data_IF_174252926534
#
_entry.id   IF_174252926534
#
_cell.length_a   1.000
_cell.length_b   1.000
_cell.length_c   1.000
_cell.angle_alpha   90.00
_cell.angle_beta   90.00
_cell.angle_gamma   90.00
#
_symmetry.space_group_name_H-M   'P 1'
#
loop_
_entity.id
_entity.type
_entity.pdbx_description
1 polymer ?
#
# COMPACT_ATOMS: atom_id res chain seq x y z
N UNK A 1 -26.95 7.88 -33.76
CA UNK A 1 -25.62 7.41 -34.56
C UNK A 1 -25.87 6.25 -33.50
N UNK A 2 -26.43 4.85 -33.92
CA UNK A 2 -25.82 3.84 -33.49
C UNK A 2 -24.48 3.04 -33.93
N UNK A 3 -23.81 3.29 -32.92
CA UNK A 3 -22.96 2.50 -32.94
C UNK A 3 -23.02 0.61 -32.71
N UNK A 4 -23.24 0.39 -33.95
CA UNK A 4 -22.92 -1.49 -33.72
C UNK A 4 -21.29 -2.02 -33.54
N UNK A 5 -20.90 -1.99 -32.63
CA UNK A 5 -19.89 -3.24 -32.71
C UNK A 5 -19.53 -4.26 -32.70
N UNK A 6 -19.19 -5.40 -33.66
CA UNK A 6 -19.12 -7.13 -33.26
C UNK A 6 -19.12 -7.21 -32.64
N UNK A 7 -20.10 -8.26 -31.90
CA UNK A 7 -19.56 -9.35 -30.65
C UNK A 7 -18.17 -10.07 -30.76
N UNK A 8 -17.17 -9.56 -30.25
CA UNK A 8 -15.65 -10.42 -30.72
C UNK A 8 -16.27 -11.19 -29.29
N UNK A 9 -14.95 -12.41 -30.60
CA UNK A 9 -15.35 -13.83 -29.30
C UNK A 9 -14.63 -13.81 -28.53
N UNK A 10 -15.26 -14.60 -27.37
CA UNK A 10 -14.47 -14.21 -26.06
C UNK A 10 -13.03 -15.16 -26.12
N UNK A 11 -12.05 -14.93 -26.41
CA UNK A 11 -10.84 -15.85 -26.48
C UNK A 11 -9.59 -15.42 -27.21
N UNK A 12 -9.08 -13.90 -27.41
CA UNK A 12 -7.98 -13.66 -28.10
C UNK A 12 -7.54 -12.38 -27.84
N UNK A 13 -6.91 -11.89 -26.40
CA UNK A 13 -6.16 -10.70 -26.49
C UNK A 13 -5.47 -10.57 -25.33
N UNK A 14 -4.57 -11.63 -24.99
CA UNK A 14 -3.23 -12.07 -24.12
C UNK A 14 -2.13 -12.53 -25.54
N UNK A 15 -1.69 -11.43 -26.00
CA UNK A 15 -0.73 -11.83 -26.16
C UNK A 15 0.12 -12.14 -25.06
N UNK A 16 0.97 -13.43 -24.98
CA UNK A 16 2.11 -13.88 -23.92
C UNK A 16 2.92 -13.08 -24.63
N UNK A 17 3.93 -12.02 -23.42
CA UNK A 17 4.81 -11.27 -23.98
C UNK A 17 5.85 -11.97 -25.15
N UNK A 18 5.78 -11.57 -26.37
CA UNK A 18 7.03 -11.81 -26.99
C UNK A 18 7.94 -11.45 -26.55
N UNK A 19 8.62 -12.65 -25.97
CA UNK A 19 10.25 -12.77 -25.93
C UNK A 19 11.21 -11.76 -25.17
N UNK A 20 10.84 -10.82 -25.28
CA UNK A 20 11.61 -9.67 -24.50
C UNK A 20 10.68 -9.40 -22.93
N UNK A 21 11.23 -10.03 -21.60
CA UNK A 21 11.41 -10.16 -20.63
C UNK A 21 11.95 -8.29 -20.28
N UNK A 22 10.42 -8.02 -19.52
CA UNK A 22 11.19 -6.44 -18.77
C UNK A 22 12.19 -6.57 -17.85
N UNK A 23 13.51 -6.58 -18.29
CA UNK A 23 14.77 -6.78 -17.26
C UNK A 23 14.59 -5.38 -16.29
N UNK A 24 14.16 -5.45 -14.88
CA UNK A 24 14.10 -4.64 -13.87
C UNK A 24 15.38 -4.72 -13.32
N UNK A 25 16.00 -3.65 -13.54
CA UNK A 25 17.28 -3.63 -13.52
C UNK A 25 17.26 -2.44 -12.28
N UNK A 26 16.83 -2.94 -10.66
CA UNK A 26 16.73 -1.42 -9.77
C UNK A 26 16.53 -2.46 -8.70
N UNK A 27 17.03 -1.60 -7.51
CA UNK A 27 16.79 -1.62 -6.22
C UNK A 27 16.72 -0.43 -5.65
N UNK A 28 16.30 -0.84 -3.89
CA UNK A 28 15.98 -0.19 -2.78
C UNK A 28 17.34 0.08 -2.44
N UNK A 29 17.81 1.13 -2.17
CA UNK A 29 19.54 1.04 -1.44
C UNK A 29 19.70 1.89 -0.22
N UNK A 30 18.31 2.50 -0.35
CA UNK A 30 17.97 3.54 1.20
C UNK A 30 16.52 3.80 1.47
N UNK A 31 16.34 3.85 2.76
CA UNK A 31 14.85 3.67 3.36
C UNK A 31 15.10 5.43 4.52
N UNK A 32 13.62 6.46 4.70
CA UNK A 32 14.41 7.59 5.76
C UNK A 32 12.79 7.06 6.11
N UNK A 33 12.57 7.30 7.49
CA UNK A 33 11.35 7.94 8.00
C UNK A 33 10.91 9.30 9.07
N UNK A 34 10.16 10.04 8.67
CA UNK A 34 10.34 10.78 9.88
C UNK A 34 9.52 10.39 10.76
N UNK A 35 9.41 11.00 12.02
CA UNK A 35 8.32 10.71 13.35
C UNK A 35 7.23 10.30 12.74
N UNK A 36 6.56 9.18 12.81
CA UNK A 36 4.92 9.15 13.34
C UNK A 36 4.14 9.51 14.54
N UNK A 37 2.90 10.42 14.13
CA UNK A 37 2.45 10.88 15.09
C UNK A 37 0.95 11.64 14.58
N UNK A 38 0.20 12.20 15.76
CA UNK A 38 -0.86 12.75 15.83
C UNK A 38 -0.34 14.35 15.88
N UNK A 39 -0.67 15.38 15.22
CA UNK A 39 -0.76 16.61 15.33
C UNK A 39 1.11 17.21 14.95
N UNK A 40 1.70 16.61 14.42
CA UNK A 40 3.08 16.86 14.44
C UNK A 40 3.43 18.47 14.17
N UNK A 41 4.16 19.13 15.31
CA UNK A 41 4.66 20.37 14.83
C UNK A 41 5.25 21.15 13.67
N UNK A 42 5.89 20.17 13.03
CA UNK A 42 6.42 20.11 11.56
C UNK A 42 5.66 20.12 10.23
N UNK A 43 5.86 21.10 9.52
CA UNK A 43 5.28 20.85 8.10
C UNK A 43 5.94 19.44 7.52
N UNK A 44 4.94 19.07 6.42
CA UNK A 44 5.17 18.21 5.32
C UNK A 44 6.21 18.16 4.65
N UNK A 45 6.72 19.64 4.46
CA UNK A 45 8.21 19.14 3.48
C UNK A 45 9.12 19.42 4.60
N UNK A 46 9.37 19.61 5.87
CA UNK A 46 10.16 19.62 7.02
C UNK A 46 10.19 17.78 7.15
N UNK A 47 8.83 17.45 7.34
CA UNK A 47 9.03 15.95 8.02
C UNK A 47 9.64 14.94 6.42
N UNK A 48 9.13 15.76 5.56
CA UNK A 48 9.97 14.68 3.88
C UNK A 48 11.42 15.10 3.94
N UNK A 49 11.74 16.15 4.71
CA UNK A 49 13.23 16.46 4.54
C UNK A 49 14.16 15.70 5.47
N UNK A 50 13.46 15.24 6.59
CA UNK A 50 14.14 14.96 7.52
C UNK A 50 13.95 13.11 6.77
N UNK A 51 13.41 12.32 6.83
CA UNK A 51 13.10 11.15 5.55
C UNK A 51 13.68 11.12 4.27
N UNK A 52 14.33 12.31 4.00
CA UNK A 52 14.91 12.43 2.88
C UNK A 52 17.00 12.08 3.48
N UNK A 53 17.12 12.86 4.35
CA UNK A 53 18.07 12.75 5.22
C UNK A 53 18.81 11.92 5.76
N UNK A 54 17.35 10.83 6.50
CA UNK A 54 17.54 9.85 6.84
C UNK A 54 17.98 8.36 5.92
N UNK A 55 17.48 8.86 4.67
CA UNK A 55 17.57 7.68 3.53
C UNK A 55 18.52 7.76 3.29
N UNK A 56 19.22 9.36 2.64
CA UNK A 56 20.81 9.32 2.40
C UNK A 56 22.05 8.86 3.15
N UNK A 57 21.65 8.74 4.64
CA UNK A 57 22.73 8.05 5.72
C UNK A 57 22.58 6.92 5.50
N UNK A 58 21.34 6.18 5.37
CA UNK A 58 21.20 4.86 5.59
C UNK A 58 22.03 4.32 3.86
N UNK A 59 21.55 4.95 2.74
CA UNK A 59 22.20 4.69 1.23
C UNK A 59 23.75 4.93 1.50
N UNK A 60 24.11 5.91 2.39
CA UNK A 60 25.75 6.06 2.13
C UNK A 60 25.77 7.18 0.94
N UNK A 61 24.59 7.79 0.52
CA UNK A 61 25.06 8.51 -0.55
C UNK A 61 24.81 9.79 -0.21
N UNK A 62 25.42 11.17 -1.15
CA UNK A 62 25.32 12.82 -0.74
C UNK A 62 23.69 12.96 -1.26
N UNK A 63 23.51 14.15 -1.44
CA UNK A 63 22.30 14.48 -2.41
C UNK A 63 22.44 15.52 -3.46
N UNK A 64 23.84 14.79 -4.09
CA UNK A 64 24.30 15.44 -5.02
C UNK A 64 24.21 13.99 -5.85
N UNK A 65 24.08 13.02 -4.84
CA UNK A 65 24.05 11.62 -5.81
C UNK A 65 22.51 11.33 -6.43
N UNK A 66 21.77 12.15 -6.09
CA UNK A 66 19.92 12.32 -6.28
C UNK A 66 19.77 13.31 -7.65
N UNK A 67 19.80 12.53 -9.18
CA UNK A 67 19.20 12.76 -9.68
C UNK A 67 17.62 12.72 -10.35
N UNK A 68 16.76 12.11 -9.71
CA UNK A 68 15.36 12.03 -10.37
C UNK A 68 14.69 12.18 -8.63
N UNK A 69 13.41 12.60 -9.02
CA UNK A 69 12.38 12.88 -7.93
C UNK A 69 10.99 11.63 -8.47
N UNK A 70 10.23 11.21 -7.82
CA UNK A 70 9.11 10.32 -7.88
C UNK A 70 8.34 10.61 -6.17
N UNK A 71 7.45 11.84 -6.75
CA UNK A 71 6.63 12.30 -5.60
C UNK A 71 4.84 11.51 -5.96
N UNK A 72 5.07 10.87 -4.75
CA UNK A 72 3.31 10.61 -4.59
C UNK A 72 2.65 11.40 -3.12
N UNK A 73 2.27 12.13 -3.95
CA UNK A 73 0.98 12.79 -2.77
C UNK A 73 0.22 12.63 -2.72
N UNK A 74 -0.21 11.89 -1.74
CA UNK A 74 -1.54 11.53 -0.89
C UNK A 74 -1.77 12.97 -0.84
N UNK A 75 -3.20 13.72 -0.63
CA UNK A 75 -4.09 14.54 -0.48
C UNK A 75 -3.68 15.02 1.18
N UNK A 76 -3.45 16.45 1.35
CA UNK A 76 -3.25 17.36 0.50
C UNK A 76 -1.94 17.79 0.73
N UNK A 77 -0.88 17.58 -0.76
CA UNK A 77 0.46 18.55 -0.17
C UNK A 77 0.24 19.75 -1.14
N UNK A 78 0.00 19.99 -1.90
CA UNK A 78 -0.55 21.91 -2.16
C UNK A 78 1.21 21.69 -2.97
N UNK A 79 2.17 20.80 -2.75
CA UNK A 79 3.01 21.42 -2.93
C UNK A 79 3.59 20.89 -4.39
N UNK A 80 4.34 21.43 -5.12
CA UNK A 80 4.98 20.54 -6.52
C UNK A 80 6.20 20.04 -6.24
N UNK A 81 6.92 19.08 -7.84
CA UNK A 81 8.20 19.19 -7.12
C UNK A 81 9.32 20.08 -7.34
N UNK A 82 9.37 21.14 -7.63
CA UNK A 82 10.04 21.90 -7.43
C UNK A 82 10.27 22.90 -6.07
N UNK A 83 9.25 22.96 -5.51
CA UNK A 83 9.41 23.03 -4.09
C UNK A 83 10.13 21.42 -3.25
N UNK A 84 9.82 20.56 -3.91
CA UNK A 84 10.92 19.59 -2.76
C UNK A 84 12.01 19.45 -3.26
N UNK A 85 12.41 19.81 -4.06
CA UNK A 85 13.49 19.50 -5.61
C UNK A 85 14.69 20.76 -4.60
N UNK A 86 13.94 22.67 -4.78
CA UNK A 86 14.21 23.15 -3.55
C UNK A 86 15.09 22.96 -2.22
N UNK A 87 13.92 22.67 -1.61
CA UNK A 87 14.07 22.22 0.10
C UNK A 87 14.88 21.18 -0.28
N UNK A 88 15.15 19.96 -0.81
CA UNK A 88 16.06 18.88 -0.78
C UNK A 88 17.89 19.43 -1.10
N UNK A 89 17.72 20.43 -2.54
CA UNK A 89 18.77 21.05 -2.61
C UNK A 89 19.35 20.09 -3.73
N UNK A 90 18.01 19.85 -4.72
CA UNK A 90 18.04 18.78 -6.05
C UNK A 90 18.57 19.39 -7.17
N UNK A 91 19.59 18.72 -7.62
CA UNK A 91 19.59 18.93 -9.78
C UNK A 91 19.04 17.72 -10.15
N UNK A 92 17.38 17.99 -10.71
CA UNK A 92 17.21 16.75 -11.08
C UNK A 92 17.08 16.69 -12.47
N UNK A 93 16.77 15.24 -13.22
CA UNK A 93 16.75 15.10 -14.50
C UNK A 93 15.67 14.25 -15.16
N UNK A 94 15.24 13.88 -13.88
CA UNK A 94 13.90 13.03 -13.97
C UNK A 94 12.80 13.48 -13.05
N UNK A 95 11.69 13.66 -13.37
CA UNK A 95 10.30 13.61 -12.05
C UNK A 95 8.81 12.94 -12.72
N UNK A 96 8.80 12.15 -11.43
CA UNK A 96 7.41 11.79 -11.84
C UNK A 96 6.51 12.41 -10.69
N UNK A 97 5.49 12.69 -11.00
CA UNK A 97 4.39 13.47 -9.53
C UNK A 97 3.31 12.78 -9.73
N UNK A 98 2.52 11.70 -8.92
CA UNK A 98 1.40 11.13 -8.99
C UNK A 98 0.42 12.16 -7.67
N UNK A 99 -1.24 12.30 -8.08
CA UNK A 99 -2.15 12.66 -7.55
C UNK A 99 -2.25 11.40 -6.92
N UNK A 100 -2.34 10.34 -7.00
CA UNK A 100 -3.12 9.41 -6.71
C UNK A 100 -3.21 8.87 -4.95
N UNK A 101 -4.39 8.66 -5.04
CA UNK A 101 -4.75 8.27 -3.28
C UNK A 101 -4.07 7.28 -2.91
N UNK A 102 -3.69 7.34 -1.63
CA UNK A 102 -2.17 6.69 -0.98
C UNK A 102 -2.61 5.30 -1.05
N UNK A 103 -3.09 4.23 -1.74
CA UNK A 103 -3.79 2.81 -1.80
C UNK A 103 -2.42 2.64 -3.18
N UNK A 104 -1.73 3.36 -3.64
CA UNK A 104 -1.13 3.08 -4.93
C UNK A 104 0.54 3.82 -4.64
N UNK A 105 0.91 3.62 -3.72
CA UNK A 105 2.08 3.86 -3.44
C UNK A 105 2.92 2.93 -4.62
N UNK A 106 2.44 1.52 -4.86
CA UNK A 106 3.79 0.91 -5.73
C UNK A 106 3.71 1.61 -7.14
N UNK A 107 2.76 2.63 -7.26
CA UNK A 107 3.07 3.30 -8.79
C UNK A 107 3.98 4.48 -8.48
N UNK A 108 4.50 5.04 -7.45
CA UNK A 108 5.75 5.68 -7.28
C UNK A 108 7.23 4.88 -7.57
N UNK A 109 6.96 3.55 -6.98
CA UNK A 109 8.36 3.05 -6.63
C UNK A 109 7.97 2.22 -8.25
N UNK A 110 6.86 1.62 -9.12
CA UNK A 110 7.11 1.00 -9.93
C UNK A 110 7.82 2.51 -11.58
N UNK A 111 7.58 3.09 -11.33
CA UNK A 111 7.89 4.70 -12.37
C UNK A 111 9.24 4.86 -11.72
N UNK A 112 9.77 4.94 -10.60
CA UNK A 112 11.30 4.85 -9.90
C UNK A 112 11.84 3.92 -10.76
N UNK A 113 11.66 2.50 -10.35
CA UNK A 113 12.29 1.41 -11.03
C UNK A 113 12.69 1.17 -12.41
N UNK A 114 11.86 1.81 -13.16
CA UNK A 114 11.49 1.97 -15.00
C UNK A 114 12.37 3.04 -15.54
N UNK A 115 12.18 4.53 -14.69
CA UNK A 115 13.21 5.15 -14.49
C UNK A 115 14.53 4.74 -14.62
N UNK A 116 15.09 4.21 -13.54
CA UNK A 116 16.47 3.70 -13.26
C UNK A 116 17.31 2.83 -14.45
N UNK A 117 16.00 1.82 -14.52
CA UNK A 117 16.35 0.34 -15.38
C UNK A 117 16.23 1.38 -16.86
N UNK A 118 15.72 2.39 -17.51
CA UNK A 118 16.00 2.98 -18.80
C UNK A 118 17.23 3.96 -18.77
N UNK A 119 17.60 4.11 -17.49
CA UNK A 119 18.76 4.99 -17.65
C UNK A 119 18.45 6.94 -17.55
N UNK A 120 16.84 6.43 -17.54
CA UNK A 120 16.98 8.57 -16.72
C UNK A 120 17.18 8.99 -15.73
N UNK A 121 17.22 8.35 -14.57
CA UNK A 121 18.21 8.87 -13.43
C UNK A 121 19.25 7.59 -13.20
N UNK A 122 19.91 8.29 -12.55
CA UNK A 122 21.00 7.20 -11.97
C UNK A 122 20.55 7.07 -10.09
N UNK A 123 19.50 8.00 -9.88
CA UNK A 123 19.13 7.36 -8.24
C UNK A 123 17.46 8.35 -8.01
N UNK A 124 16.75 7.31 -7.82
CA UNK A 124 15.84 8.54 -7.73
C UNK A 124 15.26 8.45 -6.33
N UNK A 125 14.81 9.49 -5.98
CA UNK A 125 14.19 9.40 -4.48
C UNK A 125 12.95 9.67 -4.60
N UNK A 126 12.15 8.73 -4.07
CA UNK A 126 10.59 8.32 -3.72
C UNK A 126 10.03 8.85 -2.59
N UNK A 127 10.00 9.61 -2.20
CA UNK A 127 8.98 10.57 -1.59
C UNK A 127 7.28 10.83 -1.43
N UNK A 128 7.04 10.65 0.32
CA UNK A 128 5.59 11.03 0.83
C UNK A 128 5.37 11.74 1.67
N UNK A 129 4.78 12.74 2.32
CA UNK A 129 4.57 13.11 3.63
C UNK A 129 2.68 13.82 3.84
N UNK A 130 2.62 13.58 5.20
CA UNK A 130 0.88 13.88 5.27
C UNK A 130 0.98 14.07 6.40
N UNK A 131 -0.05 15.14 6.68
CA UNK A 131 -0.78 16.02 8.19
C UNK A 131 -1.95 15.78 7.64
N UNK A 132 -2.42 14.46 8.04
CA UNK A 132 -4.00 14.11 8.12
C UNK A 132 -4.43 15.30 9.34
N UNK A 133 -3.54 14.19 10.40
CA UNK A 133 -3.75 14.77 11.64
C UNK A 133 -3.73 16.14 12.27
N UNK A 134 -2.79 16.90 11.97
CA UNK A 134 -2.86 18.32 11.98
C UNK A 134 -3.28 19.27 10.93
N UNK A 135 -3.81 18.74 9.58
CA UNK A 135 -4.42 19.63 9.24
C UNK A 135 -6.42 19.06 9.14
N UNK A 136 -6.57 18.00 9.13
CA UNK A 136 -8.10 17.85 9.17
C UNK A 136 -8.84 17.23 10.77
N UNK A 137 -7.71 16.46 11.19
CA UNK A 137 -8.01 15.81 12.72
C UNK A 137 -8.92 14.69 12.60
N UNK A 138 -9.83 14.74 11.50
CA UNK A 138 -10.42 13.38 10.68
C UNK A 138 -11.07 13.35 9.56
N UNK A 139 -10.99 11.85 8.86
CA UNK A 139 -11.26 11.92 8.00
C UNK A 139 -12.81 11.67 7.86
N UNK A 140 -13.57 12.28 6.52
CA UNK A 140 -15.27 12.08 6.26
C UNK A 140 -16.32 13.19 7.12
N UNK A 141 -17.27 12.99 6.66
CA UNK A 141 -18.18 14.06 7.12
C UNK A 141 -18.71 15.01 5.97
N UNK A 142 -19.75 16.55 6.09
CA UNK A 142 -20.20 16.49 4.88
C UNK A 142 -19.26 17.64 4.48
N UNK A 143 -18.42 17.91 5.57
CA UNK A 143 -17.44 19.23 5.26
C UNK A 143 -16.29 18.61 4.04
N UNK A 144 -15.69 17.46 4.01
CA UNK A 144 -14.32 16.77 3.93
C UNK A 144 -14.30 16.02 2.40
N UNK A 145 -16.08 16.98 1.98
CA UNK A 145 -16.08 16.17 0.46
C UNK A 145 -15.12 17.16 -0.46
N UNK A 146 -14.37 16.44 -1.41
CA UNK A 146 -13.29 16.99 -2.33
C UNK A 146 -14.26 16.98 -3.48
N UNK A 147 -13.71 17.76 -4.51
CA UNK A 147 -14.20 17.30 -6.00
C UNK A 147 -15.94 17.98 -6.23
N UNK A 148 -16.15 17.41 -7.86
CA UNK A 148 -17.89 17.67 -7.45
C UNK A 148 -18.50 17.00 -7.34
N UNK A 149 -19.29 17.19 -6.07
CA UNK A 149 -20.75 16.59 -5.47
C UNK A 149 -21.86 15.84 -5.99
N UNK A 150 -21.62 16.22 -7.52
CA UNK A 150 -23.06 15.75 -8.34
C UNK A 150 -22.19 14.33 -8.37
N UNK A 151 -21.38 14.25 -8.65
CA UNK A 151 -20.02 12.95 -9.47
C UNK A 151 -19.40 12.33 -8.35
N UNK A 152 -19.52 12.55 -7.38
CA UNK A 152 -18.88 12.05 -6.07
C UNK A 152 -17.12 12.57 -6.08
N UNK A 153 -16.70 11.49 -4.92
CA UNK A 153 -15.37 12.08 -4.02
C UNK A 153 -14.21 11.50 -5.09
N UNK A 154 -13.28 12.06 -4.49
CA UNK A 154 -11.98 11.06 -5.32
C UNK A 154 -12.10 9.55 -4.81
N UNK A 155 -12.41 9.36 -3.51
CA UNK A 155 -12.18 8.22 -2.28
C UNK A 155 -13.58 7.59 -2.47
N UNK A 156 -14.63 8.18 -3.71
CA UNK A 156 -15.65 6.98 -3.87
C UNK A 156 -17.15 7.71 -3.12
N UNK A 157 -16.71 8.89 -2.56
CA UNK A 157 -17.79 9.64 -1.76
C UNK A 157 -18.84 9.98 -2.14
N UNK A 158 -20.09 9.53 -1.88
CA UNK A 158 -21.23 10.14 -3.26
C UNK A 158 -22.42 11.08 -1.64
N UNK A 159 -22.52 11.94 -1.40
CA UNK A 159 -22.67 12.70 -0.51
C UNK A 159 -24.65 12.53 -0.39
N UNK A 160 -25.31 12.42 -1.64
CA UNK A 160 -26.44 12.26 -1.83
C UNK A 160 -27.27 10.59 -1.55
N UNK A 161 -26.00 9.89 -1.31
CA UNK A 161 -26.07 8.57 -0.67
C UNK A 161 -25.58 8.59 0.76
N UNK A 162 -25.37 9.26 1.35
CA UNK A 162 -24.70 9.22 2.70
C UNK A 162 -23.38 9.24 2.06
N UNK A 163 -22.75 8.73 1.57
CA UNK A 163 -21.81 8.19 1.38
C UNK A 163 -20.47 9.21 1.41
N UNK A 164 -19.97 9.77 2.75
CA UNK A 164 -19.42 11.17 2.94
C UNK A 164 -17.96 10.35 3.62
N UNK A 165 -17.27 9.70 3.31
CA UNK A 165 -16.08 9.33 3.70
C UNK A 165 -15.39 7.55 3.38
N UNK A 166 -14.60 7.24 2.97
CA UNK A 166 -13.70 6.31 2.42
C UNK A 166 -14.38 4.67 3.12
N UNK A 167 -14.74 5.43 4.24
CA UNK A 167 -15.10 4.04 5.31
C UNK A 167 -16.52 3.35 4.86
N UNK A 168 -17.20 4.13 4.14
CA UNK A 168 -18.47 3.91 3.62
C UNK A 168 -18.54 2.73 2.36
N UNK A 169 -17.51 3.35 2.00
CA UNK A 169 -16.76 2.29 0.10
C UNK A 169 -16.53 0.96 1.06
N UNK A 170 -15.51 0.58 1.95
CA UNK A 170 -15.09 -0.04 2.35
C UNK A 170 -16.54 -0.93 3.58
N UNK A 171 -17.49 -0.45 4.39
CA UNK A 171 -18.50 -1.11 4.65
C UNK A 171 -19.16 -1.47 3.61
N UNK A 172 -19.82 -1.23 3.09
CA UNK A 172 -20.56 -1.88 1.86
C UNK A 172 -19.97 -2.85 1.40
N UNK A 173 -18.32 -3.33 0.90
CA UNK A 173 -17.91 -4.07 0.32
C UNK A 173 -18.19 -5.47 1.52
N UNK A 174 -17.67 -5.03 2.59
CA UNK A 174 -17.98 -5.96 3.92
C UNK A 174 -18.85 -6.29 3.78
N UNK A 175 -20.20 -5.54 3.91
CA UNK A 175 -21.51 -6.29 4.08
C UNK A 175 -22.05 -7.43 2.90
N UNK A 176 -21.27 -6.95 1.85
CA UNK A 176 -21.42 -7.75 0.40
C UNK A 176 -20.85 -9.13 0.77
N UNK A 177 -19.74 -8.93 1.34
CA UNK A 177 -18.89 -10.19 1.80
C UNK A 177 -19.61 -10.67 2.90
N UNK A 178 -20.23 -10.71 4.18
CA UNK A 178 -20.77 -11.04 4.76
C UNK A 178 -21.95 -12.07 4.46
N UNK A 179 -22.53 -10.79 3.52
CA UNK A 179 -23.85 -11.86 3.18
C UNK A 179 -23.52 -12.54 2.55
N UNK A 180 -22.58 -12.86 1.40
CA UNK A 180 -22.08 -13.76 0.19
C UNK A 180 -21.58 -15.15 0.64
N UNK A 181 -20.85 -15.03 1.95
CA UNK A 181 -19.91 -15.83 2.48
C UNK A 181 -19.75 -16.02 4.32
N UNK A 182 -20.97 -15.37 4.80
CA UNK A 182 -21.43 -15.48 6.26
C UNK A 182 -20.53 -14.57 7.27
N UNK A 183 -19.26 -14.26 6.44
CA UNK A 183 -18.18 -13.41 7.60
C UNK A 183 -18.98 -12.97 8.77
N UNK A 184 -17.82 -13.16 9.58
CA UNK A 184 -18.58 -12.47 11.03
C UNK A 184 -17.49 -11.33 11.49
N UNK A 185 -18.29 -10.37 12.67
CA UNK A 185 -17.11 -9.10 13.08
C UNK A 185 -16.76 -9.79 13.78
N UNK A 186 -16.40 -11.04 14.47
CA UNK A 186 -15.40 -11.58 15.35
C UNK A 186 -14.22 -11.80 14.48
N UNK A 187 -14.72 -12.32 12.97
CA UNK A 187 -13.42 -13.37 12.33
C UNK A 187 -13.05 -11.89 11.59
N UNK A 188 -13.16 -10.54 11.11
CA UNK A 188 -12.84 -9.08 11.20
C UNK A 188 -12.12 -8.88 12.09
N UNK A 189 -12.34 -9.16 13.28
CA UNK A 189 -11.38 -8.48 14.25
C UNK A 189 -9.86 -9.37 14.54
N UNK A 190 -9.84 -10.37 13.79
CA UNK A 190 -8.16 -11.07 14.05
C UNK A 190 -7.15 -10.32 13.11
N UNK A 191 -7.78 -9.02 12.05
CA UNK A 191 -7.33 -8.22 11.44
C UNK A 191 -6.37 -7.63 12.28
N UNK A 192 -7.08 -6.46 12.82
CA UNK A 192 -6.84 -5.24 13.87
C UNK A 192 -5.79 -5.24 14.76
N UNK A 193 -6.27 -6.72 15.46
CA UNK A 193 -5.83 -7.25 16.73
C UNK A 193 -4.01 -7.89 16.37
N UNK A 194 -3.81 -8.27 15.14
CA UNK A 194 -2.62 -8.76 14.20
C UNK A 194 -1.65 -7.47 14.05
N UNK A 195 -2.77 -6.40 13.36
CA UNK A 195 -1.78 -5.14 13.25
C UNK A 195 -1.28 -4.61 14.83
N UNK A 196 -2.14 -4.79 16.04
CA UNK A 196 -2.00 -4.29 17.09
C UNK A 196 -0.87 -4.79 17.52
N UNK A 197 -0.91 -6.35 17.44
CA UNK A 197 0.29 -7.22 17.90
C UNK A 197 1.58 -6.90 17.31
N UNK A 198 1.73 -6.72 15.92
CA UNK A 198 2.61 -6.01 15.68
C UNK A 198 3.45 -4.64 16.10
N UNK A 199 2.19 -3.80 16.30
CA UNK A 199 2.45 -2.57 16.57
C UNK A 199 3.25 -2.15 17.55
N UNK A 200 3.03 -3.40 18.21
CA UNK A 200 3.91 -3.33 20.18
C UNK A 200 5.10 -3.70 19.89
N UNK A 201 5.68 -4.49 19.11
CA UNK A 201 7.11 -4.77 18.86
C UNK A 201 7.43 -3.73 18.21
N UNK A 202 6.91 -2.93 17.42
CA UNK A 202 7.26 -2.01 16.57
C UNK A 202 7.78 -0.26 17.59
N UNK A 203 8.84 0.51 17.97
CA UNK A 203 8.85 1.38 18.47
C UNK A 203 8.59 2.51 17.82
N UNK A 204 8.50 2.82 16.52
CA UNK A 204 7.92 3.60 15.80
C UNK A 204 6.51 3.74 15.61
N UNK A 205 6.18 2.61 16.37
CA UNK A 205 4.24 2.80 16.40
C UNK A 205 3.63 3.65 17.02
N UNK A 206 2.62 3.99 16.27
CA UNK A 206 1.27 5.37 16.97
C UNK A 206 1.03 4.41 18.71
N UNK A 207 0.48 3.61 18.08
CA UNK A 207 -0.42 2.26 19.09
C UNK A 207 0.31 1.85 19.51
N UNK A 208 0.51 1.56 21.24
CA UNK A 208 1.37 1.11 22.29
C UNK A 208 0.39 0.11 23.09
N UNK A 209 -1.14 0.16 22.69
CA UNK A 209 -2.04 -0.82 23.78
C UNK A 209 -2.56 -1.85 23.10
N UNK A 210 -3.06 -2.75 23.79
CA UNK A 210 -2.92 -4.46 23.50
C UNK A 210 -4.57 -4.05 22.90
N UNK A 211 -4.62 -4.93 21.61
CA UNK A 211 -6.28 -5.31 21.03
C UNK A 211 -6.46 -5.98 21.51
N UNK A 212 -7.77 -6.24 22.54
CA UNK A 212 -8.58 -7.55 22.51
C UNK A 212 -9.64 -8.00 21.80
N UNK A 213 -10.49 -8.91 21.35
CA UNK A 213 -11.61 -9.48 20.91
C UNK A 213 -12.54 -8.59 21.40
N UNK A 214 -12.93 -8.84 23.15
CA UNK A 214 -13.50 -7.67 23.58
C UNK A 214 -13.81 -6.36 23.10
N UNK A 215 -12.50 -5.86 23.95
CA UNK A 215 -11.76 -4.54 23.02
C UNK A 215 -13.01 -3.94 22.03
N UNK A 216 -12.47 -4.80 20.93
CA UNK A 216 -12.69 -4.67 19.72
C UNK A 216 -14.34 -4.55 19.64
N UNK A 217 -14.96 -5.79 19.90
CA UNK A 217 -16.72 -5.58 19.69
C UNK A 217 -17.42 -4.33 20.44
N UNK A 218 -16.77 -3.92 21.21
CA UNK A 218 -17.42 -3.13 22.32
C UNK A 218 -16.91 -1.74 21.82
N UNK A 219 -15.86 -1.56 20.97
CA UNK A 219 -15.52 -0.33 20.52
C UNK A 219 -17.12 0.23 19.36
N UNK A 220 -17.03 1.97 19.67
CA UNK A 220 -17.73 2.28 18.73
C UNK A 220 -17.82 1.92 17.55
N UNK A 221 -18.80 1.68 16.59
CA UNK A 221 -19.55 1.43 14.93
C UNK A 221 -18.82 2.88 14.34
N UNK A 222 -18.20 2.96 13.28
CA UNK A 222 -17.84 3.78 13.01
C UNK A 222 -18.97 4.18 11.63
N UNK A 223 -19.26 3.18 10.99
CA UNK A 223 -19.75 2.66 9.73
C UNK A 223 -20.50 1.15 9.57
N UNK A 224 -21.73 0.75 9.78
CA UNK A 224 -22.10 -1.30 9.76
C UNK A 224 -21.60 -1.33 8.61
N UNK A 225 -20.20 -2.33 8.39
CA UNK A 225 -19.95 -3.62 9.95
C UNK A 225 -18.59 -2.94 10.74
N UNK A 226 -18.00 -1.75 9.90
CA UNK A 226 -16.81 -1.12 10.64
C UNK A 226 -16.69 -0.67 11.68
N UNK A 227 -16.14 -0.74 13.52
CA UNK A 227 -15.54 -0.42 14.41
C UNK A 227 -14.47 0.40 14.27
N UNK A 228 -14.17 1.08 15.04
CA UNK A 228 -13.28 2.15 15.33
C UNK A 228 -11.85 1.47 15.04
N UNK A 229 -11.61 0.05 15.43
CA UNK A 229 -10.29 -0.39 14.99
C UNK A 229 -10.10 -0.73 14.07
N UNK A 230 -11.47 -1.20 12.55
CA UNK A 230 -11.47 -1.67 11.49
C UNK A 230 -11.21 -0.65 10.70
N UNK A 231 -11.05 0.75 11.03
CA UNK A 231 -10.12 1.81 10.27
C UNK A 231 -8.57 2.68 10.92
N UNK A 232 -8.33 2.74 10.13
CA UNK A 232 -6.61 3.69 10.19
C UNK A 232 -6.90 4.40 10.60
N UNK A 233 -5.66 4.88 11.33
CA UNK A 233 -5.17 5.42 11.76
C UNK A 233 -5.40 6.91 11.19
N UNK A 234 -5.27 8.16 12.12
CA UNK A 234 -5.01 9.33 11.33
C UNK A 234 -4.39 10.32 11.79
N UNK A 235 -3.09 10.30 10.98
CA UNK A 235 -1.92 10.48 11.08
C UNK A 235 -1.02 11.07 10.59
N UNK A 236 0.32 12.32 10.78
CA UNK A 236 1.34 13.17 10.16
C UNK A 236 2.61 11.80 10.09
N UNK A 237 3.40 12.31 9.29
CA UNK A 237 4.79 11.65 8.80
C UNK A 237 4.65 11.78 7.14
N UNK A 238 6.50 11.30 6.91
CA UNK A 238 6.81 11.07 5.89
C UNK A 238 7.44 10.24 5.78
N UNK A 239 8.46 9.34 4.56
CA UNK A 239 9.12 8.42 4.44
C UNK A 239 9.54 8.72 2.68
N UNK A 240 10.82 8.20 2.60
CA UNK A 240 11.73 8.39 1.13
C UNK A 240 12.19 6.96 1.52
N UNK A 241 12.28 6.68 -0.21
CA UNK A 241 12.86 5.57 -0.62
C UNK A 241 13.79 5.91 -2.06
N UNK A 242 14.83 5.43 -1.62
CA UNK A 242 16.13 5.78 -2.45
C UNK A 242 16.12 4.65 -3.64
N UNK A 243 15.73 4.62 -4.99
CA UNK A 243 15.95 2.98 -5.83
C UNK A 243 16.90 4.27 -6.77
N UNK A 244 17.77 2.26 -6.80
CA UNK A 244 19.10 2.89 -7.83
C UNK A 244 19.15 1.97 -9.05
N UNK A 245 19.94 2.08 -9.88
CA UNK A 245 19.87 1.02 -11.11
C UNK A 245 20.74 -0.18 -10.61
N UNK A 246 20.80 -1.40 -10.65
CA UNK A 246 21.24 -2.79 -9.45
C UNK A 246 22.71 -2.30 -10.11
N UNK A 247 23.34 -2.14 -11.32
CA UNK A 247 24.77 -1.52 -11.08
C UNK A 247 25.54 -0.93 -9.68
N UNK A 248 24.78 0.13 -10.21
CA UNK A 248 25.38 1.31 -9.10
C UNK A 248 24.72 0.54 -7.61
N UNK A 249 23.81 -0.19 -7.31
CA UNK A 249 23.08 -0.38 -6.30
C UNK A 249 24.52 -1.28 -5.12
N UNK A 250 25.56 -2.18 -6.42
CA UNK A 250 25.54 -3.25 -5.34
C UNK A 250 27.37 -1.88 -4.59
N UNK A 251 27.20 -1.42 -5.08
CA UNK A 251 28.40 -0.46 -4.25
C UNK A 251 28.29 0.49 -3.14
N UNK A 252 27.27 0.81 -2.83
CA UNK A 252 26.51 1.40 -2.04
C UNK A 252 26.58 0.70 -0.81
N UNK A 253 26.29 1.38 0.82
CA UNK A 253 26.70 1.05 2.24
C UNK A 253 25.58 -0.04 2.31
N UNK A 254 24.38 -0.17 1.76
CA UNK A 254 23.34 -1.32 2.48
C UNK A 254 23.18 -2.24 1.55
N UNK A 255 22.89 -3.48 2.35
CA UNK A 255 22.18 -4.49 1.07
C UNK A 255 21.43 -3.96 0.26
N UNK A 256 21.75 -4.31 -1.26
CA UNK A 256 20.30 -3.25 -2.21
C UNK A 256 19.44 -4.78 -1.70
N UNK A 257 18.45 -3.81 -1.85
CA UNK A 257 16.81 -4.68 -2.05
C UNK A 257 16.07 -4.58 -3.16
N UNK A 258 16.45 -5.85 -4.50
CA UNK A 258 16.20 -5.84 -5.61
C UNK A 258 14.63 -6.04 -5.57
N UNK A 259 14.51 -5.12 -6.73
CA UNK A 259 12.34 -5.57 -7.24
C UNK A 259 12.58 -6.38 -8.46
N UNK A 260 11.98 -7.40 -8.17
CA UNK A 260 12.00 -8.66 -9.05
C UNK A 260 10.85 -8.91 -9.35
N UNK A 261 9.65 -7.78 -9.01
CA UNK A 261 8.31 -8.13 -9.50
C UNK A 261 7.54 -6.97 -9.51
N UNK A 262 7.27 -6.64 -10.36
CA UNK A 262 5.44 -5.45 -10.80
C UNK A 262 4.52 -5.55 -11.57
N UNK A 263 3.57 -5.70 -10.57
CA UNK A 263 2.22 -5.52 -11.21
C UNK A 263 1.51 -4.25 -10.79
N UNK A 264 0.99 -3.71 -12.37
CA UNK A 264 0.12 -2.80 -12.28
C UNK A 264 -1.12 -2.91 -11.37
N UNK A 265 -2.57 -2.07 -11.43
CA UNK A 265 -3.78 -2.35 -11.05
C UNK A 265 -4.59 -3.10 -12.14
N UNK A 266 -5.40 -3.79 -11.57
CA UNK A 266 -6.09 -4.78 -12.27
C UNK A 266 -7.36 -5.06 -11.99
N UNK A 267 -8.02 -4.27 -11.42
CA UNK A 267 -9.11 -3.24 -11.17
C UNK A 267 -10.09 -3.22 -12.36
N UNK A 268 -11.23 -4.33 -12.92
CA UNK A 268 -12.25 -3.77 -13.82
C UNK A 268 -12.80 -2.71 -13.39
N UNK A 269 -13.30 -2.23 -13.88
CA UNK A 269 -14.57 -0.70 -14.06
C UNK A 269 -15.49 -1.17 -12.93
N UNK A 270 -15.80 -2.69 -12.78
CA UNK A 270 -16.82 -2.88 -11.48
C UNK A 270 -16.20 -3.35 -10.41
N UNK A 271 -14.87 -3.02 -10.37
CA UNK A 271 -14.31 -3.95 -9.03
C UNK A 271 -13.38 -2.44 -8.37
N UNK A 272 -13.83 -1.35 -8.63
CA UNK A 272 -13.61 -0.14 -7.55
C UNK A 272 -14.42 -0.07 -6.48
N UNK A 273 -13.85 -0.60 -4.82
CA UNK A 273 -14.42 -0.88 -3.69
C UNK A 273 -15.16 0.52 -3.42
N UNK A 274 -14.29 1.33 -3.73
CA UNK A 274 -15.07 3.25 -2.71
C UNK A 274 -16.13 3.62 -4.67
N UNK A 275 -16.02 3.02 -5.81
CA UNK A 275 -16.83 3.86 -6.63
C UNK A 275 -18.57 3.11 -6.60
N UNK A 276 -19.35 4.28 -6.17
CA UNK A 276 -20.59 3.83 -6.22
C UNK A 276 -21.22 2.92 -7.04
N UNK A 277 -21.18 3.19 -8.44
CA UNK A 277 -21.43 2.44 -9.44
C UNK A 277 -21.25 0.86 -9.45
N UNK A 278 -19.90 0.79 -9.17
CA UNK A 278 -19.34 -0.91 -8.81
C UNK A 278 -18.97 -1.31 -7.72
N UNK A 279 -18.39 -0.11 -6.49
CA UNK A 279 -18.06 -0.63 -5.44
C UNK A 279 -17.51 -1.98 -4.95
N UNK A 280 -16.28 -2.55 -6.22
CA UNK A 280 -15.35 -3.30 -5.79
C UNK A 280 -16.19 -5.01 -5.90
N UNK A 281 -17.54 -5.04 -5.81
CA UNK A 281 -18.35 -6.09 -5.50
C UNK A 281 -17.81 -7.48 -6.42
N UNK A 282 -17.74 -7.11 -7.87
CA UNK A 282 -17.68 -8.43 -8.73
C UNK A 282 -16.28 -8.86 -8.40
N UNK A 283 -14.98 -8.51 -7.11
CA UNK A 283 -13.84 -9.40 -7.26
C UNK A 283 -14.49 -10.38 -6.34
N UNK A 284 -15.67 -10.36 -5.21
CA UNK A 284 -16.10 -11.59 -4.82
C UNK A 284 -17.59 -12.29 -5.10
N UNK A 285 -17.33 -12.27 -6.73
CA UNK A 285 -18.47 -12.70 -7.43
C UNK A 285 -17.74 -14.11 -7.95
N UNK A 286 -19.13 -14.86 -7.94
CA UNK A 286 -18.34 -16.40 -8.76
C UNK A 286 -17.83 -16.24 -10.31
N UNK A 287 -17.78 -15.22 -10.73
CA UNK A 287 -17.62 -14.96 -12.28
C UNK A 287 -16.30 -14.47 -12.19
N UNK A 288 -15.55 -13.98 -10.89
CA UNK A 288 -14.32 -12.54 -10.50
C UNK A 288 -13.53 -13.03 -9.40
N UNK A 289 -13.52 -14.16 -9.13
CA UNK A 289 -12.91 -14.48 -7.52
C UNK A 289 -11.65 -14.34 -8.00
N UNK A 290 -11.00 -13.85 -7.28
CA UNK A 290 -9.67 -13.72 -7.17
C UNK A 290 -8.44 -14.76 -7.96
N UNK A 291 -8.70 -15.72 -8.64
CA UNK A 291 -7.49 -17.30 -9.06
C UNK A 291 -7.52 -16.91 -10.51
N UNK A 292 -7.83 -15.42 -11.34
CA UNK A 292 -7.70 -15.24 -12.63
C UNK A 292 -5.90 -15.37 -12.79
N UNK A 293 -5.54 -15.81 -13.40
CA UNK A 293 -4.27 -16.01 -13.73
C UNK A 293 -3.42 -14.90 -13.64
N UNK A 294 -4.49 -13.49 -14.50
CA UNK A 294 -3.70 -12.09 -14.62
C UNK A 294 -3.24 -11.87 -13.08
N UNK A 295 -4.18 -11.69 -11.93
CA UNK A 295 -3.66 -11.56 -10.51
C UNK A 295 -2.34 -12.35 -10.16
N UNK A 296 -1.45 -12.68 -10.57
CA UNK A 296 -0.51 -13.81 -10.39
C UNK A 296 0.79 -13.52 -11.06
N UNK A 297 0.06 -12.22 -12.32
CA UNK A 297 1.44 -12.25 -13.24
C UNK A 297 2.81 -11.69 -12.47
N UNK A 298 2.84 -11.16 -11.22
CA UNK A 298 4.19 -10.41 -10.67
C UNK A 298 4.46 -11.56 -10.25
N UNK A 299 4.65 -12.38 -9.66
CA UNK A 299 4.73 -14.27 -9.69
C UNK A 299 5.49 -14.45 -10.45
N UNK A 300 4.95 -14.96 -11.80
CA UNK A 300 5.63 -15.05 -12.73
C UNK A 300 6.65 -14.39 -13.36
N UNK A 301 6.59 -12.81 -13.43
CA UNK A 301 8.11 -12.09 -13.86
C UNK A 301 8.99 -12.24 -12.43
N UNK A 302 8.41 -12.48 -10.86
CA UNK A 302 9.45 -12.42 -10.10
C UNK A 302 10.44 -13.83 -10.30
N UNK A 303 9.81 -14.89 -11.25
CA UNK A 303 10.35 -16.62 -10.93
C UNK A 303 10.05 -16.59 -9.72
N UNK A 304 9.23 -16.53 -9.03
CA UNK A 304 8.60 -17.04 -7.78
C UNK A 304 7.59 -17.59 -7.55
N UNK A 305 7.32 -18.34 -6.72
CA UNK A 305 6.20 -19.25 -6.33
C UNK A 305 5.60 -18.60 -5.11
N UNK A 306 4.11 -18.49 -4.95
CA UNK A 306 3.60 -17.42 -4.24
C UNK A 306 3.71 -17.98 -2.79
N UNK A 307 4.44 -19.80 -2.75
CA UNK A 307 4.48 -20.09 -1.51
C UNK A 307 5.90 -20.08 -0.65
N UNK A 308 6.81 -19.11 -1.53
CA UNK A 308 7.94 -18.36 -1.42
C UNK A 308 7.87 -17.43 -0.55
N UNK A 309 7.06 -16.54 -0.73
CA UNK A 309 6.91 -15.17 0.04
C UNK A 309 6.40 -15.67 1.24
N UNK A 310 7.50 -14.69 2.38
CA UNK A 310 7.61 -15.05 3.31
C UNK A 310 6.76 -14.15 4.74
N UNK A 311 6.51 -13.10 3.55
CA UNK A 311 5.54 -12.04 4.39
C UNK A 311 4.79 -11.47 3.65
N UNK A 312 3.66 -10.80 3.49
CA UNK A 312 2.40 -10.29 2.63
C UNK A 312 2.52 -8.96 3.43
N UNK A 313 2.46 -7.38 2.57
CA UNK A 313 2.21 -6.25 3.00
C UNK A 313 0.53 -5.04 1.63
N UNK A 314 0.19 -4.84 2.61
CA UNK A 314 -0.69 -4.48 1.91
C UNK A 314 -1.64 -3.21 2.14
N UNK A 315 -2.10 -2.81 1.63
CA UNK A 315 -3.18 -1.40 1.92
C UNK A 315 -4.06 -1.66 2.68
N UNK A 316 -4.25 -1.64 4.40
CA UNK A 316 -4.42 -1.99 5.51
C UNK A 316 -5.63 -0.51 6.30
N UNK A 317 -5.75 0.55 5.18
CA UNK A 317 -6.77 1.76 5.89
C UNK A 317 -8.03 1.01 6.41
N UNK A 318 -8.40 -0.14 5.67
CA UNK A 318 -9.95 -0.64 6.61
C UNK A 318 -9.16 -2.38 6.42
N UNK A 319 -9.82 -2.82 7.94
CA UNK A 319 -9.59 -4.31 8.08
C UNK A 319 -10.08 -5.43 6.91
N UNK A 320 -11.49 -5.14 6.19
CA UNK A 320 -11.69 -5.42 4.67
C UNK A 320 -10.55 -5.79 3.87
N UNK A 321 -10.00 -4.91 3.49
CA UNK A 321 -9.13 -5.03 2.75
C UNK A 321 -7.93 -5.73 2.70
N UNK A 322 -7.67 -5.98 3.80
CA UNK A 322 -6.47 -7.40 3.96
C UNK A 322 -7.11 -8.36 3.41
N UNK A 323 -8.59 -8.67 3.86
CA UNK A 323 -9.45 -10.19 3.44
C UNK A 323 -9.40 -10.30 2.12
N UNK A 324 -9.44 -8.60 1.41
CA UNK A 324 -9.78 -8.56 -0.17
C UNK A 324 -8.60 -9.48 -1.29
N UNK A 325 -7.36 -8.77 -0.23
CA UNK A 325 -5.80 -8.44 -0.80
C UNK A 325 -5.51 -9.95 -0.68
N UNK A 326 -5.57 -10.67 0.45
CA UNK A 326 -5.36 -11.71 0.73
C UNK A 326 -5.92 -13.09 -0.45
N UNK A 327 -7.10 -12.97 -0.57
CA UNK A 327 -7.94 -13.38 -1.73
C UNK A 327 -7.61 -13.11 -3.85
N UNK A 328 -7.37 -12.01 -3.71
CA UNK A 328 -6.94 -11.49 -4.81
C UNK A 328 -5.39 -12.05 -5.23
N UNK A 329 -4.52 -12.40 -4.50
CA UNK A 329 -3.58 -12.72 -4.54
C UNK A 329 -3.41 -14.23 -4.45
N UNK A 330 -4.53 -14.88 -4.05
CA UNK A 330 -4.63 -16.91 -4.00
C UNK A 330 -4.14 -17.23 -2.68
N UNK A 331 -3.58 -16.15 -1.79
CA UNK A 331 -3.38 -17.07 -0.39
C UNK A 331 -4.86 -18.18 0.25
N UNK A 332 -5.56 -17.46 0.06
CA UNK A 332 -7.08 -18.35 0.22
C UNK A 332 -8.00 -17.79 -0.97
N UNK A 333 -8.68 -19.41 -0.61
CA UNK A 333 -10.20 -19.26 -1.87
C UNK A 333 -10.82 -17.85 -1.32
N UNK A 334 -11.46 -17.66 -2.54
CA UNK A 334 -12.76 -16.90 -2.34
C UNK A 334 -13.77 -16.99 -1.58
N UNK A 335 -14.44 -15.78 -0.55
CA UNK A 335 -14.73 -15.53 0.44
C UNK A 335 -14.30 -16.70 1.72
N UNK A 336 -12.80 -17.14 1.58
CA UNK A 336 -12.48 -17.88 2.65
C UNK A 336 -11.40 -16.81 3.89
N UNK A 337 -11.09 -15.61 3.54
CA UNK A 337 -10.00 -15.02 3.87
C UNK A 337 -10.58 -14.56 5.46
N UNK A 338 -11.64 -13.98 5.71
CA UNK A 338 -12.42 -14.60 7.10
C UNK A 338 -12.11 -15.07 7.68
N UNK A 339 -12.16 -16.40 7.26
CA UNK A 339 -11.70 -17.86 8.24
C UNK A 339 -10.53 -18.11 8.39
N UNK A 340 -9.60 -18.00 7.12
CA UNK A 340 -8.30 -18.13 6.97
C UNK A 340 -7.41 -17.17 7.76
N UNK A 341 -7.49 -15.51 7.78
CA UNK A 341 -6.91 -14.97 9.01
C UNK A 341 -6.86 -15.61 10.80
N UNK A 342 -7.21 -16.70 10.82
CA UNK A 342 -7.99 -16.98 12.48
C UNK A 342 -6.63 -17.68 13.28
N UNK A 343 -6.99 -17.61 14.03
CA UNK A 343 -5.94 -18.43 14.84
C UNK A 343 -3.98 -17.99 14.65
N UNK A 344 -3.79 -16.83 14.84
CA UNK A 344 -2.48 -16.18 14.61
C UNK A 344 -1.73 -16.15 13.40
N UNK A 345 -2.69 -16.79 12.26
CA UNK A 345 -2.03 -16.86 10.93
C UNK A 345 -1.57 -16.22 10.24
N UNK A 346 -1.76 -14.22 10.41
CA UNK A 346 -1.17 -13.16 9.75
C UNK A 346 -0.09 -12.76 10.77
N UNK A 347 -0.14 -13.68 12.18
CA UNK A 347 0.97 -12.60 12.78
C UNK A 347 2.31 -13.12 12.68
N UNK A 348 3.34 -12.00 13.07
CA UNK A 348 4.81 -12.97 13.26
C UNK A 348 4.66 -14.15 13.69
N UNK A 349 5.58 -14.92 13.33
CA UNK A 349 5.55 -16.56 13.53
C UNK A 349 4.52 -17.36 12.81
N UNK A 350 3.23 -16.28 12.48
CA UNK A 350 2.22 -17.47 11.73
C UNK A 350 2.71 -17.56 10.51
N UNK A 351 1.29 -18.30 9.69
CA UNK A 351 1.88 -18.76 7.97
C UNK A 351 2.37 -17.81 7.20
N UNK A 352 1.20 -17.09 7.16
CA UNK A 352 2.05 -15.40 6.31
C UNK A 352 1.51 -14.37 7.72
N UNK A 353 2.71 -14.05 7.85
CA UNK A 353 2.61 -12.56 8.60
C UNK A 353 2.32 -11.19 7.43
N UNK A 354 1.40 -10.50 7.79
CA UNK A 354 0.87 -9.51 7.47
C UNK A 354 1.01 -7.88 7.94
N UNK A 355 1.49 -7.30 6.96
CA UNK A 355 2.02 -5.82 7.86
C UNK A 355 2.69 -5.20 9.12
N UNK A 356 3.78 -6.27 9.30
CA UNK A 356 4.83 -6.77 10.13
C UNK A 356 4.98 -5.35 11.34
N UNK A 357 4.77 -4.40 10.99
CA UNK A 357 5.15 -2.95 11.25
C UNK A 357 3.75 -2.83 12.08
N UNK A 358 2.71 -3.69 12.16
CA UNK A 358 1.00 -3.10 12.29
C UNK A 358 0.59 -1.87 11.18
N UNK A 359 0.94 -1.61 10.49
CA UNK A 359 0.42 -1.30 9.29
C UNK A 359 -0.58 0.33 9.33
N UNK A 360 -1.06 0.55 8.45
CA UNK A 360 -2.26 1.27 8.58
C UNK A 360 -2.98 1.58 9.99
N UNK A 361 -3.39 0.67 10.47
CA UNK A 361 -4.10 0.13 11.39
C UNK A 361 -3.57 0.63 12.72
N UNK A 362 -2.30 0.38 13.05
CA UNK A 362 -1.70 0.25 14.15
C UNK A 362 -0.41 0.99 14.14
N UNK A 363 0.36 0.94 12.78
CA UNK A 363 2.00 1.83 13.32
C UNK A 363 1.56 2.95 12.97
N UNK A 364 1.29 3.50 11.64
CA UNK A 364 0.63 5.09 11.05
C UNK A 364 0.01 5.21 9.93
N UNK A 365 -1.05 5.59 9.30
CA UNK A 365 -1.29 5.79 7.85
C UNK A 365 -0.11 7.20 7.10
N UNK A 366 0.91 6.40 6.64
CA UNK A 366 1.39 7.12 5.88
C UNK A 366 1.64 6.53 4.59
N UNK A 367 0.17 6.21 3.88
CA UNK A 367 -0.32 5.45 2.54
C UNK A 367 0.38 4.41 2.34
N UNK A 368 0.69 3.75 3.25
CA UNK A 368 1.40 2.33 3.06
C UNK A 368 2.86 2.45 3.12
N UNK A 369 3.77 3.57 2.73
CA UNK A 369 5.29 3.51 2.31
C UNK A 369 5.75 3.14 3.65
N UNK A 370 4.88 3.63 4.81
CA UNK A 370 5.42 2.77 6.34
C UNK A 370 5.82 1.11 6.21
N UNK A 371 5.15 0.54 5.55
CA UNK A 371 4.97 -0.71 4.95
C UNK A 371 5.85 -0.96 4.10
N UNK A 372 6.51 -0.75 3.24
CA UNK A 372 7.28 -0.53 2.55
C UNK A 372 8.42 -0.37 2.84
N UNK A 373 8.69 0.58 3.58
CA UNK A 373 10.25 0.62 4.39
C UNK A 373 10.34 -0.34 5.33
N UNK A 374 9.46 -0.98 5.74
CA UNK A 374 9.51 -2.35 6.97
C UNK A 374 9.89 -3.50 5.76
N UNK A 375 9.50 -3.83 4.77
CA UNK A 375 9.76 -4.75 3.75
C UNK A 375 11.62 -4.65 3.43
N UNK A 376 11.74 -3.46 3.19
CA UNK A 376 13.33 -3.46 3.18
C UNK A 376 13.89 -3.81 4.38
N UNK A 377 13.30 -2.99 5.61
CA UNK A 377 14.13 -3.44 7.01
C UNK A 377 14.48 -5.25 7.61
N UNK A 378 13.07 -5.79 6.83
CA UNK A 378 12.75 -7.27 6.98
C UNK A 378 14.04 -8.09 6.21
N UNK A 379 13.96 -7.35 4.42
CA UNK A 379 14.88 -8.31 3.92
C UNK A 379 16.35 -7.70 4.56
N UNK A 380 16.52 -6.99 4.59
CA UNK A 380 18.28 -6.66 5.42
C UNK A 380 18.34 -7.09 6.79
N UNK A 381 17.09 -7.82 7.40
CA UNK A 381 17.38 -8.08 8.75
C UNK A 381 17.70 -7.52 9.64
N UNK A 382 17.31 -6.08 9.23
CA UNK A 382 17.06 -4.95 10.40
C UNK A 382 15.79 -4.59 11.04
N UNK A 383 14.65 -5.21 11.36
CA UNK A 383 13.45 -5.26 11.65
C UNK A 383 13.15 -5.29 13.26
N UNK A 384 14.07 -6.15 13.85
CA UNK A 384 14.47 -6.07 15.41
C UNK A 384 13.37 -7.48 15.62
N UNK A 385 12.74 -6.65 16.56
CA UNK A 385 11.63 -7.97 17.54
C UNK A 385 10.25 -8.12 16.82
N UNK A 386 10.13 -7.48 15.13
CA UNK A 386 9.24 -7.89 14.35
C UNK A 386 10.12 -8.86 13.31
N UNK A 387 11.05 -9.19 13.34
CA UNK A 387 11.75 -10.08 12.56
C UNK A 387 11.02 -10.99 11.52
N UNK A 388 10.73 -11.39 10.63
CA UNK A 388 10.47 -12.45 9.97
C UNK A 388 11.66 -13.77 10.12
N UNK A 389 11.43 -14.32 10.19
CA UNK A 389 12.76 -15.65 10.33
C UNK A 389 13.17 -15.86 8.79
N UNK A 390 14.63 -15.68 8.63
CA UNK A 390 15.24 -15.86 7.28
C UNK A 390 14.33 -15.18 5.58
N UNK A 391 13.53 -13.91 6.17
CA UNK A 391 12.65 -12.98 5.08
C UNK A 391 14.18 -13.11 3.68
N UNK A 392 13.30 -13.24 2.80
CA UNK A 392 14.09 -13.78 1.70
C UNK A 392 13.28 -12.68 0.31
N UNK A 393 12.04 -12.90 0.10
CA UNK A 393 11.20 -12.67 -0.90
C UNK A 393 9.87 -12.56 0.20
N UNK A 394 9.39 -11.14 -0.36
CA UNK A 394 8.55 -10.23 0.44
C UNK A 394 7.62 -9.29 -0.47
N UNK A 395 6.21 -9.82 -0.03
CA UNK A 395 5.24 -8.92 -1.42
C UNK A 395 4.38 -8.07 -0.98
N UNK A 396 3.96 -7.03 -1.94
CA UNK A 396 3.05 -5.78 -1.57
C UNK A 396 2.20 -6.17 -2.45
N UNK A 397 0.97 -5.98 -2.20
CA UNK A 397 0.23 -6.55 -3.02
C UNK A 397 -1.72 -5.62 -2.38
N UNK A 398 -2.29 -5.25 -3.45
CA UNK A 398 -3.61 -4.51 -2.82
C UNK A 398 -4.48 -5.05 -2.98
N UNK A 399 -5.56 -4.88 -3.03
CA UNK A 399 -7.31 -5.51 -3.34
C UNK A 399 -7.32 -5.14 -4.76
N UNK A 400 -7.00 -4.09 -5.33
CA UNK A 400 -6.78 -3.33 -6.48
C UNK A 400 -5.68 -4.07 -7.28
N UNK A 401 -5.35 -5.39 -7.39
CA UNK A 401 -4.42 -6.05 -7.85
C UNK A 401 -3.43 -5.38 -8.24
N UNK A 402 -2.43 -4.38 -7.68
CA UNK A 402 -1.28 -3.76 -7.56
C UNK A 402 -0.53 -4.54 -7.06
N UNK A 403 1.11 -4.75 -7.67
CA UNK A 403 1.86 -5.70 -6.35
C UNK A 403 3.33 -4.99 -6.73
N UNK A 404 3.95 -5.26 -5.82
CA UNK A 404 5.80 -5.32 -6.35
C UNK A 404 6.19 -6.11 -5.20
N UNK A 405 7.07 -7.08 -6.20
CA UNK A 405 8.08 -8.15 -5.21
C UNK A 405 8.84 -7.64 -5.15
N UNK A 406 9.92 -7.57 -3.64
CA UNK A 406 11.05 -7.39 -2.94
C UNK A 406 12.04 -8.80 -2.93
N UNK A 407 13.13 -8.52 -3.24
CA UNK A 407 14.13 -10.14 -3.02
C UNK A 407 15.32 -9.19 -2.04
N UNK A 408 15.94 -10.46 -0.80
CA UNK A 408 17.09 -9.63 -0.41
C UNK A 408 18.54 -10.30 -1.38
#
# INVERSE_FOLDING_TARGET
>A
MHWSRPARAPGALYCAPTGDEVNIDAAIVGIGCSKFGRRLPDSQLRLAAVAFKDALADAGLQRSDVDGLSIHLGWPLGVDYDRIAEGFGLDIRYVNQSWLHGRFVTNALQHAALAVSAGLAGVVACVTAVSFARERGFLGGPGDIEGNREDGGTHGEAPPYGLTAPAGGAAIAMQRYTHLYGATSDQLAAVPIAMRNHALTNPRAIMKEPLTLAAHQSARMVVDPLRLFDCCLISDGAAVVLIARGDRARDLRQKPIRVIGMQGTRSGRDEFIFAPRSLGINQQSARRSGNRPIDFEVFAQAGVARENVQGFYTYDAFSPLVLFALERFGYCGAGEAAAWVQGGRIELGGALPVNTSGGLLSEAHVAGWNSICEMVRQLRGAAGASQIANAAVLQWGTAWGDSFILAA
#
